data_IF_094030917670
#
_entry.id   IF_094030917670
#
_cell.length_a   1.000
_cell.length_b   1.000
_cell.length_c   1.000
_cell.angle_alpha   90.00
_cell.angle_beta   90.00
_cell.angle_gamma   90.00
#
_symmetry.space_group_name_H-M   'P 1'
#
loop_
_entity.id
_entity.type
_entity.pdbx_description
1 polymer ?
#
# COMPACT_ATOMS: atom_id res chain seq x y z
N UNK A 1 -36.15 10.65 7.33
CA UNK A 1 -34.69 11.38 8.41
C UNK A 1 -33.66 10.18 8.45
N UNK A 2 -33.38 9.27 8.12
CA UNK A 2 -32.63 7.98 8.12
C UNK A 2 -31.54 7.97 6.56
N UNK A 3 -31.63 8.99 5.59
CA UNK A 3 -30.89 9.47 4.64
C UNK A 3 -30.14 10.24 4.87
N UNK A 4 -30.23 11.40 5.79
CA UNK A 4 -29.18 12.81 5.72
C UNK A 4 -28.25 12.43 7.43
N UNK A 5 -28.73 11.44 7.85
CA UNK A 5 -27.69 11.23 9.01
C UNK A 5 -26.78 10.25 8.06
N UNK A 6 -27.04 9.59 7.55
CA UNK A 6 -26.14 8.60 6.84
C UNK A 6 -25.21 9.12 5.74
N UNK A 7 -25.28 10.20 5.10
CA UNK A 7 -24.80 10.99 4.01
C UNK A 7 -23.72 12.03 5.33
N UNK A 8 -24.28 12.18 6.45
CA UNK A 8 -23.54 13.49 6.79
C UNK A 8 -22.19 12.53 7.68
N UNK A 9 -22.57 11.13 7.70
CA UNK A 9 -21.85 10.14 8.90
C UNK A 9 -20.98 9.84 7.64
N UNK A 10 -20.41 9.37 6.96
CA UNK A 10 -20.27 9.21 5.46
C UNK A 10 -18.98 10.50 5.13
N UNK A 11 -19.35 11.96 4.71
CA UNK A 11 -18.51 12.79 4.81
C UNK A 11 -17.86 13.09 6.03
N UNK A 12 -18.03 13.29 7.07
CA UNK A 12 -17.62 13.32 8.52
C UNK A 12 -16.57 12.13 8.47
N UNK A 13 -16.39 10.72 8.07
CA UNK A 13 -15.38 9.86 7.79
C UNK A 13 -14.56 10.17 6.57
N UNK A 14 -15.05 10.56 5.48
CA UNK A 14 -14.11 10.59 4.88
C UNK A 14 -13.28 11.99 4.71
N UNK A 15 -13.72 13.16 5.25
CA UNK A 15 -13.01 14.46 6.20
C UNK A 15 -12.14 14.25 6.85
N UNK A 16 -12.29 13.20 7.92
CA UNK A 16 -10.75 12.64 8.51
C UNK A 16 -9.92 12.19 8.24
N UNK A 17 -10.42 11.33 7.75
CA UNK A 17 -9.23 10.66 6.47
C UNK A 17 -8.59 11.19 5.91
N UNK A 18 -9.06 11.92 5.03
CA UNK A 18 -8.47 13.43 4.30
C UNK A 18 -7.65 13.86 5.30
N UNK A 19 -8.04 14.53 6.23
CA UNK A 19 -7.61 15.52 7.14
C UNK A 19 -6.03 14.60 7.69
N UNK A 20 -6.24 13.37 8.28
CA UNK A 20 -4.69 12.50 8.63
C UNK A 20 -3.99 12.65 7.71
N UNK A 21 -4.39 12.07 5.80
CA UNK A 21 -3.19 12.09 4.76
C UNK A 21 -2.78 13.33 4.59
N UNK A 22 -3.84 14.01 4.57
CA UNK A 22 -3.34 15.60 3.62
C UNK A 22 -3.22 16.29 4.97
N UNK A 23 -3.32 16.16 6.38
CA UNK A 23 -2.32 16.86 7.94
C UNK A 23 -1.18 16.50 7.76
N UNK A 24 -0.48 14.92 7.29
CA UNK A 24 0.73 14.74 6.95
C UNK A 24 1.12 15.86 5.62
N UNK A 25 0.56 15.82 4.21
CA UNK A 25 1.01 16.65 3.48
C UNK A 25 1.14 18.16 3.66
N UNK A 26 0.06 18.73 4.39
CA UNK A 26 0.34 20.00 4.96
C UNK A 26 0.66 20.50 6.26
N UNK A 27 1.37 19.97 6.88
CA UNK A 27 2.18 19.91 8.46
C UNK A 27 4.12 19.83 7.63
N UNK A 28 3.69 19.79 6.07
CA UNK A 28 5.03 19.49 5.21
C UNK A 28 4.84 20.68 4.06
N UNK A 29 3.54 21.67 4.36
CA UNK A 29 3.82 23.38 3.59
C UNK A 29 4.23 24.35 4.65
N UNK A 30 3.65 23.81 6.18
CA UNK A 30 3.97 24.63 7.53
C UNK A 30 5.04 24.74 7.71
N UNK A 31 5.82 23.72 7.91
CA UNK A 31 7.22 23.36 8.29
C UNK A 31 8.47 23.98 7.55
N UNK A 32 7.95 24.02 6.17
CA UNK A 32 9.07 24.60 5.45
C UNK A 32 8.95 25.84 4.88
N UNK A 33 7.47 26.80 5.90
CA UNK A 33 7.54 28.22 4.70
C UNK A 33 7.41 28.85 6.57
N UNK A 34 8.03 28.60 8.03
CA UNK A 34 8.07 29.53 8.46
C UNK A 34 8.97 30.43 8.57
N UNK A 35 8.74 31.36 7.98
CA UNK A 35 9.59 32.40 7.83
C UNK A 35 9.80 33.66 9.38
N UNK A 36 10.78 33.75 10.59
CA UNK A 36 10.34 34.18 12.00
C UNK A 36 9.51 35.42 11.91
N UNK A 37 8.46 35.19 12.66
CA UNK A 37 7.60 36.35 12.53
C UNK A 37 7.67 37.54 13.63
N UNK A 38 8.26 38.65 12.81
CA UNK A 38 8.45 40.08 14.24
C UNK A 38 7.51 40.14 15.35
N UNK A 39 7.95 40.01 16.00
CA UNK A 39 7.18 41.07 17.09
C UNK A 39 6.16 42.39 16.65
N UNK A 40 5.04 42.07 16.63
CA UNK A 40 4.04 43.11 16.56
C UNK A 40 3.10 42.86 17.78
N UNK A 41 2.89 43.51 18.47
CA UNK A 41 1.70 43.74 19.71
C UNK A 41 0.49 43.70 19.47
N UNK A 42 -0.57 42.52 19.30
CA UNK A 42 -1.92 42.84 19.07
C UNK A 42 -2.74 43.88 19.91
N UNK A 43 -3.39 44.36 19.46
CA UNK A 43 -4.22 45.80 19.47
C UNK A 43 -5.75 44.61 20.70
N UNK A 44 -6.25 45.16 21.06
CA UNK A 44 -7.02 44.59 21.89
C UNK A 44 -8.56 43.86 21.07
N UNK A 45 -9.00 44.27 20.04
CA UNK A 45 -9.86 43.75 19.32
C UNK A 45 -9.44 42.12 18.71
N UNK A 46 -8.23 42.24 18.53
CA UNK A 46 -8.05 40.56 18.15
C UNK A 46 -7.54 39.56 18.79
N UNK A 47 -7.92 40.09 20.02
CA UNK A 47 -8.21 39.14 21.68
C UNK A 47 -9.22 38.21 21.31
N UNK A 48 -10.60 38.85 21.35
CA UNK A 48 -11.33 37.99 20.88
C UNK A 48 -11.58 37.15 19.98
N UNK A 49 -10.81 37.58 18.37
CA UNK A 49 -10.62 36.64 17.64
C UNK A 49 -10.04 35.66 17.70
N UNK A 50 -8.86 35.83 18.53
CA UNK A 50 -7.48 34.94 18.50
C UNK A 50 -8.52 33.65 19.63
N UNK A 51 -9.20 34.25 20.84
CA UNK A 51 -10.05 33.14 21.42
C UNK A 51 -10.82 32.25 20.91
N UNK A 52 -11.69 32.86 19.88
CA UNK A 52 -12.66 31.70 19.14
C UNK A 52 -11.94 31.09 18.58
N UNK A 53 -10.48 31.16 17.78
CA UNK A 53 -9.91 30.82 16.38
C UNK A 53 -8.89 28.95 18.16
N UNK A 54 -8.52 29.78 19.13
CA UNK A 54 -8.42 28.92 19.33
C UNK A 54 -9.23 27.62 20.20
N UNK A 55 -10.38 28.05 20.76
CA UNK A 55 -11.57 26.96 20.77
C UNK A 55 -11.51 26.58 19.91
N UNK A 56 -11.94 26.74 18.38
CA UNK A 56 -12.28 25.74 17.30
C UNK A 56 -11.17 24.76 17.42
N UNK A 57 -9.51 24.94 17.15
CA UNK A 57 -8.79 24.43 16.93
C UNK A 57 -8.53 23.46 18.32
N UNK A 58 -9.22 23.79 19.24
CA UNK A 58 -9.07 22.63 20.61
C UNK A 58 -10.33 22.00 20.39
N UNK A 59 -11.48 22.30 19.68
CA UNK A 59 -12.87 21.48 19.48
C UNK A 59 -12.34 20.34 18.20
N UNK A 60 -11.59 20.50 17.01
CA UNK A 60 -11.13 20.13 16.43
C UNK A 60 -10.02 19.01 16.83
N UNK A 61 -8.99 19.74 17.25
CA UNK A 61 -7.95 18.72 18.04
C UNK A 61 -8.73 17.66 18.78
N UNK A 62 -9.50 17.83 19.68
CA UNK A 62 -10.50 17.41 20.72
C UNK A 62 -11.26 16.37 20.00
N UNK A 63 -12.18 16.81 18.58
CA UNK A 63 -12.77 15.66 18.00
C UNK A 63 -12.20 15.06 16.99
N UNK A 64 -10.95 15.42 16.55
CA UNK A 64 -9.58 14.50 15.82
C UNK A 64 -9.45 13.51 16.92
N UNK A 65 -8.87 13.72 18.29
CA UNK A 65 -8.25 12.99 19.48
C UNK A 65 -9.23 11.84 19.64
N UNK A 66 -10.61 12.15 19.62
CA UNK A 66 -11.87 11.21 20.19
C UNK A 66 -12.71 10.37 19.30
N UNK A 67 -12.71 11.23 18.07
CA UNK A 67 -13.73 10.30 17.19
C UNK A 67 -12.84 9.79 16.28
N UNK A 68 -11.81 9.98 16.05
CA UNK A 68 -10.79 8.94 15.27
C UNK A 68 -10.84 7.61 16.00
N UNK A 69 -10.42 7.63 17.32
CA UNK A 69 -10.08 5.99 17.60
C UNK A 69 -11.22 5.65 17.75
N UNK A 70 -12.28 6.04 17.83
CA UNK A 70 -13.76 5.45 17.98
C UNK A 70 -14.16 4.37 16.44
N UNK A 71 -13.40 4.74 14.88
CA UNK A 71 -13.94 4.36 13.90
C UNK A 71 -12.55 3.49 13.64
N UNK A 72 -11.44 3.99 13.68
CA UNK A 72 -9.93 3.61 13.10
C UNK A 72 -9.67 2.57 14.18
N UNK A 73 -9.55 1.25 14.04
CA UNK A 73 -8.46 0.04 14.84
C UNK A 73 -7.81 0.17 13.88
N UNK A 74 -6.10 0.35 14.67
CA UNK A 74 -4.71 -0.02 14.14
C UNK A 74 -4.96 -1.57 14.89
N UNK A 75 -4.28 -2.29 13.32
CA UNK A 75 -3.74 -3.70 14.35
C UNK A 75 -2.47 -3.85 15.01
N UNK A 76 -2.41 -4.44 15.99
CA UNK A 76 -1.29 -4.65 16.82
C UNK A 76 -0.46 -5.60 16.20
N UNK A 77 -1.00 -6.66 15.54
CA UNK A 77 -0.60 -7.83 15.57
C UNK A 77 -0.89 -7.84 13.79
N UNK A 78 0.54 -8.32 12.85
CA UNK A 78 0.13 -8.73 11.77
C UNK A 78 -0.59 -10.05 11.81
N UNK A 79 -1.83 -9.76 10.93
CA UNK A 79 -2.79 -10.81 10.70
C UNK A 79 -3.13 -10.90 8.98
N UNK A 80 -2.91 -12.31 8.92
CA UNK A 80 -3.66 -12.58 7.04
C UNK A 80 -4.99 -13.37 7.14
N UNK A 81 -5.36 -12.86 5.72
CA UNK A 81 -6.64 -13.72 5.31
C UNK A 81 -5.93 -14.55 4.31
N UNK A 82 -6.34 -15.56 3.57
CA UNK A 82 -6.50 -15.94 2.40
C UNK A 82 -7.82 -16.39 1.89
N UNK A 83 -8.39 -17.02 0.63
CA UNK A 83 -9.26 -17.87 0.26
C UNK A 83 -10.21 -19.61 1.26
N UNK A 84 -8.85 -20.44 1.49
CA UNK A 84 -9.34 -21.34 2.68
C UNK A 84 -9.22 -20.79 4.06
N UNK A 85 -8.70 -19.88 4.60
CA UNK A 85 -8.95 -19.96 5.79
C UNK A 85 -10.40 -18.85 6.47
N UNK A 86 -10.55 -17.95 5.33
CA UNK A 86 -11.55 -16.58 5.34
C UNK A 86 -11.48 -15.91 6.50
N UNK A 87 -10.25 -15.49 7.30
CA UNK A 87 -10.81 -14.77 8.19
C UNK A 87 -9.46 -14.50 8.72
N UNK A 88 -9.08 -13.26 9.16
CA UNK A 88 -7.70 -12.42 9.91
C UNK A 88 -7.32 -13.16 11.09
N UNK A 89 -7.14 -14.36 11.36
CA UNK A 89 -6.08 -15.47 12.33
C UNK A 89 -4.99 -15.29 12.46
N UNK A 90 -3.74 -15.34 11.95
CA UNK A 90 -2.57 -15.31 12.52
C UNK A 90 -1.63 -14.64 10.87
N UNK A 91 -0.45 -14.50 12.18
CA UNK A 91 0.96 -13.94 10.86
C UNK A 91 0.75 -14.40 9.51
N UNK A 92 0.57 -15.81 9.57
CA UNK A 92 0.87 -16.71 8.20
C UNK A 92 -0.20 -17.44 8.37
N UNK A 93 -0.30 -17.60 6.85
CA UNK A 93 -1.60 -18.57 6.76
C UNK A 93 -1.16 -19.37 5.45
N UNK A 94 -1.82 -20.58 5.24
CA UNK A 94 -1.37 -21.65 3.80
C UNK A 94 -2.34 -21.64 2.90
N UNK A 95 -2.25 -22.49 2.38
CA UNK A 95 -3.14 -23.27 1.54
C UNK A 95 -2.26 -24.03 0.28
N UNK A 96 -3.14 -24.78 -0.39
CA UNK A 96 -2.47 -26.06 -1.36
C UNK A 96 -3.13 -25.62 -2.31
N UNK A 97 -2.15 -24.76 -3.18
CA UNK A 97 -2.05 -24.31 -4.77
C UNK A 97 -2.61 -25.57 -5.60
N UNK A 98 -3.63 -25.60 -6.26
CA UNK A 98 -3.70 -26.38 -7.12
C UNK A 98 -3.64 -26.31 -8.57
N UNK A 99 -2.88 -25.64 -8.79
CA UNK A 99 -1.70 -25.13 -10.56
C UNK A 99 -1.39 -24.12 -10.13
N UNK A 100 0.07 -23.74 -11.07
CA UNK A 100 0.97 -22.99 -11.04
C UNK A 100 0.68 -21.67 -11.23
N UNK A 101 1.48 -20.38 -10.72
CA UNK A 101 1.09 -19.60 -11.26
C UNK A 101 1.31 -19.11 -12.14
N UNK A 102 2.22 -19.35 -13.43
CA UNK A 102 2.50 -19.17 -14.59
C UNK A 102 1.74 -19.84 -15.72
N UNK A 103 1.56 -19.01 -17.12
CA UNK A 103 1.02 -19.80 -17.87
C UNK A 103 1.86 -20.34 -18.63
N UNK A 104 2.52 -21.79 -19.32
CA UNK A 104 3.21 -21.67 -19.72
C UNK A 104 4.78 -21.46 -20.45
N UNK A 105 5.05 -20.96 -18.68
CA UNK A 105 6.61 -19.79 -18.39
C UNK A 105 6.53 -18.76 -18.79
N UNK A 106 5.08 -18.07 -19.32
CA UNK A 106 4.64 -16.63 -18.72
C UNK A 106 4.18 -16.37 -17.38
N UNK A 107 4.68 -14.83 -17.20
CA UNK A 107 3.99 -14.35 -15.53
C UNK A 107 4.07 -13.27 -16.15
N UNK A 108 2.63 -12.51 -15.82
CA UNK A 108 2.30 -11.20 -16.21
C UNK A 108 2.04 -10.44 -14.68
N UNK A 109 2.39 -9.56 -14.05
CA UNK A 109 2.81 -8.98 -12.60
C UNK A 109 2.02 -7.19 -13.02
N UNK A 110 0.73 -7.11 -12.10
CA UNK A 110 1.03 -5.42 -12.03
C UNK A 110 1.09 -5.36 -10.35
N UNK A 111 1.39 -3.93 -10.09
CA UNK A 111 1.65 -3.29 -8.74
C UNK A 111 0.69 -2.36 -8.87
N UNK A 112 -0.11 -1.75 -8.19
CA UNK A 112 -1.51 -0.69 -7.75
C UNK A 112 -1.78 -0.43 -6.55
N UNK A 113 -1.10 0.41 -5.96
CA UNK A 113 -2.27 1.88 -4.75
C UNK A 113 -3.57 1.64 -5.42
N UNK A 114 -4.41 1.27 -5.52
CA UNK A 114 -5.92 1.15 -5.38
C UNK A 114 -6.39 3.11 -4.69
N UNK A 115 -5.81 3.19 -3.88
CA UNK A 115 -6.10 4.47 -3.03
C UNK A 115 -7.53 4.08 -2.45
N UNK A 116 -7.53 3.51 -1.62
CA UNK A 116 -8.60 2.66 -0.88
C UNK A 116 -10.02 2.53 -1.77
N UNK A 117 -10.17 2.29 -3.04
CA UNK A 117 -10.84 2.46 -4.06
C UNK A 117 -11.90 3.79 -3.79
N UNK A 118 -11.20 4.76 -3.60
CA UNK A 118 -11.95 6.19 -3.49
C UNK A 118 -12.78 6.61 -4.58
N UNK A 119 -11.83 6.71 -5.97
CA UNK A 119 -12.31 7.13 -7.09
C UNK A 119 -13.26 6.57 -7.97
N UNK A 120 -14.10 6.76 -8.75
CA UNK A 120 -14.98 5.88 -9.74
C UNK A 120 -13.95 5.16 -10.68
N UNK A 121 -14.69 4.44 -11.29
CA UNK A 121 -13.30 3.23 -12.56
C UNK A 121 -12.89 2.13 -11.68
N UNK A 122 -12.36 2.29 -10.57
CA UNK A 122 -11.84 1.44 -9.93
C UNK A 122 -11.65 -0.05 -10.40
N UNK A 123 -13.21 -0.38 -10.50
CA UNK A 123 -13.66 -1.99 -10.96
C UNK A 123 -13.40 -2.27 -11.74
N UNK A 124 -13.69 -1.15 -12.99
CA UNK A 124 -13.40 -1.35 -14.39
C UNK A 124 -12.17 -1.46 -14.64
N UNK A 125 -10.75 -0.36 -14.43
CA UNK A 125 -9.51 -0.52 -14.45
C UNK A 125 -8.90 -2.13 -13.83
N UNK A 126 -9.02 -2.42 -12.42
CA UNK A 126 -9.08 -3.93 -11.73
C UNK A 126 -9.54 -5.05 -12.36
N UNK A 127 -10.47 -4.87 -12.93
CA UNK A 127 -10.91 -6.03 -13.95
C UNK A 127 -9.98 -6.20 -15.24
N UNK A 128 -9.82 -4.96 -15.85
CA UNK A 128 -8.66 -5.01 -16.79
C UNK A 128 -7.26 -5.91 -16.47
N UNK A 129 -6.84 -5.19 -15.34
CA UNK A 129 -5.71 -5.60 -14.49
C UNK A 129 -5.68 -7.19 -14.02
N UNK A 130 -7.17 -7.86 -13.93
CA UNK A 130 -7.25 -9.22 -13.53
C UNK A 130 -7.09 -10.11 -14.66
N UNK A 131 -8.00 -9.27 -15.62
CA UNK A 131 -7.43 -10.23 -16.74
C UNK A 131 -6.42 -10.29 -18.17
N UNK A 132 -5.68 -9.82 -17.58
CA UNK A 132 -4.44 -9.58 -17.95
C UNK A 132 -2.95 -9.79 -17.26
N UNK A 133 -3.52 -10.12 -16.16
CA UNK A 133 -2.03 -10.36 -15.27
C UNK A 133 -2.62 -11.98 -14.60
N UNK A 134 -1.56 -12.35 -13.69
CA UNK A 134 -1.75 -13.78 -13.12
C UNK A 134 -1.82 -13.29 -11.54
N UNK A 135 -0.61 -12.24 -11.64
CA UNK A 135 -0.57 -11.59 -10.16
C UNK A 135 -0.90 -10.27 -10.33
N UNK A 136 -1.54 -9.41 -8.84
CA UNK A 136 -1.90 -8.09 -8.58
C UNK A 136 -1.51 -7.92 -7.55
N UNK A 137 -0.68 -6.81 -7.09
CA UNK A 137 0.32 -6.44 -6.70
C UNK A 137 -0.18 -4.91 -5.60
N UNK A 138 -2.09 -5.55 -4.69
CA UNK A 138 -2.46 -4.11 -4.26
C UNK A 138 -2.22 -3.42 -3.29
N UNK A 139 -1.91 -2.28 -2.94
CA UNK A 139 -2.07 -1.60 -1.67
C UNK A 139 -3.10 -0.51 -1.86
N UNK A 140 -3.00 -0.38 -0.26
CA UNK A 140 -4.19 0.68 0.28
C UNK A 140 -5.72 -0.09 -0.20
N UNK A 141 -5.68 -1.30 -0.41
CA UNK A 141 -7.07 -2.11 -0.30
C UNK A 141 -7.83 -2.40 0.71
N UNK A 142 -9.09 -1.85 0.53
CA UNK A 142 -10.68 -1.40 1.37
C UNK A 142 -11.25 -3.26 0.89
N UNK A 143 -11.26 -3.81 1.90
CA UNK A 143 -12.06 -5.22 1.61
C UNK A 143 -13.67 -4.93 1.92
N UNK A 144 -14.18 -3.98 1.19
CA UNK A 144 -15.50 -4.33 1.13
C UNK A 144 -16.63 -4.97 1.17
N UNK A 145 -18.17 -5.19 0.82
CA UNK A 145 -18.72 -6.04 0.62
C UNK A 145 -18.28 -6.36 -0.65
N UNK A 146 -18.67 -4.50 -1.40
CA UNK A 146 -18.54 -4.38 -3.02
C UNK A 146 -17.06 -5.26 -3.39
N UNK A 147 -16.41 -5.22 -2.84
CA UNK A 147 -14.72 -5.77 -3.60
C UNK A 147 -15.34 -7.34 -3.55
N UNK A 148 -15.52 -8.03 -2.68
CA UNK A 148 -15.72 -8.89 -2.44
C UNK A 148 -16.63 -9.62 -3.12
N UNK A 149 -17.48 -9.23 -3.45
CA UNK A 149 -18.76 -9.39 -4.65
C UNK A 149 -17.83 -9.62 -5.77
N UNK A 150 -17.41 -8.13 -6.10
CA UNK A 150 -16.63 -8.51 -7.62
C UNK A 150 -15.63 -9.11 -7.69
N UNK A 151 -14.66 -9.67 -6.40
CA UNK A 151 -13.82 -10.75 -6.47
C UNK A 151 -14.17 -12.28 -6.98
N UNK A 152 -15.10 -12.56 -6.29
CA UNK A 152 -15.94 -14.09 -6.14
C UNK A 152 -16.77 -14.09 -7.41
N UNK A 153 -17.40 -12.86 -7.94
CA UNK A 153 -17.63 -13.17 -9.38
C UNK A 153 -16.12 -13.39 -10.31
N UNK A 154 -15.20 -12.96 -10.05
CA UNK A 154 -14.14 -13.44 -11.02
C UNK A 154 -13.41 -14.51 -10.64
N UNK A 155 -13.68 -15.36 -9.26
CA UNK A 155 -13.26 -16.08 -8.43
C UNK A 155 -11.67 -16.34 -8.77
N UNK A 156 -10.75 -14.80 -8.33
CA UNK A 156 -9.98 -14.75 -7.95
C UNK A 156 -9.23 -15.29 -6.57
N UNK A 157 -8.38 -15.25 -6.62
CA UNK A 157 -7.53 -15.70 -4.55
C UNK A 157 -6.91 -14.68 -4.53
N UNK A 158 -6.96 -14.37 -2.98
CA UNK A 158 -6.76 -13.52 -2.19
C UNK A 158 -5.80 -14.14 -1.42
N UNK A 159 -4.82 -13.20 -1.35
CA UNK A 159 -3.69 -12.85 0.07
C UNK A 159 -3.82 -11.68 0.61
N UNK A 160 -4.54 -11.44 2.16
CA UNK A 160 -4.04 -9.69 2.49
C UNK A 160 -3.61 -9.72 3.68
N UNK A 161 -2.52 -8.90 4.15
CA UNK A 161 -2.38 -8.30 5.77
C UNK A 161 -3.39 -7.14 5.73
N UNK A 162 -4.41 -7.59 7.18
CA UNK A 162 -4.88 -6.26 7.40
C UNK A 162 -4.04 -5.28 8.42
N UNK A 163 -3.71 -3.88 7.92
CA UNK A 163 -3.04 -2.96 8.68
C UNK A 163 -3.67 -1.99 9.36
N UNK A 164 -4.85 -1.73 9.24
CA UNK A 164 -5.74 -1.43 10.15
C UNK A 164 -7.53 -1.28 9.38
N UNK A 165 -8.31 -1.18 10.73
CA UNK A 165 -10.07 -1.20 10.29
C UNK A 165 -10.40 0.03 10.56
N UNK A 166 -11.36 0.50 9.21
CA UNK A 166 -12.43 1.50 9.10
C UNK A 166 -13.69 0.63 9.81
N UNK A 167 -14.22 0.91 10.32
CA UNK A 167 -15.40 0.26 11.06
C UNK A 167 -15.04 -1.13 11.16
N UNK A 168 -16.06 -2.14 10.51
CA UNK A 168 -15.51 -3.21 10.07
C UNK A 168 -14.95 -3.44 9.01
N UNK A 169 -14.09 -2.76 8.03
CA UNK A 169 -14.25 -2.89 7.01
C UNK A 169 -12.19 -2.86 7.26
N UNK A 170 -11.39 -4.36 6.71
CA UNK A 170 -10.06 -4.57 6.57
C UNK A 170 -10.08 -3.83 5.29
N UNK A 171 -8.46 -2.76 5.86
CA UNK A 171 -7.46 -2.11 4.95
C UNK A 171 -5.90 -3.00 5.26
N UNK A 172 -5.70 -2.80 4.29
CA UNK A 172 -4.02 -3.55 4.12
C UNK A 172 -3.34 -3.27 2.38
N UNK A 173 -2.19 -4.26 2.50
CA UNK A 173 -1.70 -4.91 1.43
C UNK A 173 -2.29 -6.33 0.89
N UNK A 174 -2.50 -6.38 -0.08
CA UNK A 174 -3.12 -7.50 -0.86
C UNK A 174 -2.52 -8.18 -2.07
N UNK A 175 -1.79 -9.56 -1.73
CA UNK A 175 -2.20 -10.24 -3.42
C UNK A 175 -3.34 -10.82 -3.71
N UNK A 176 -3.99 -10.19 -5.38
CA UNK A 176 -4.55 -11.02 -5.89
C UNK A 176 -4.30 -11.85 -6.88
N UNK A 177 -5.07 -12.90 -7.22
CA UNK A 177 -3.48 -13.54 -8.34
C UNK A 177 -5.29 -14.83 -8.80
N UNK A 178 -5.09 -15.79 -9.97
CA UNK A 178 -5.61 -16.61 -10.43
C UNK A 178 -5.44 -17.89 -9.13
N UNK A 179 -4.57 -18.10 -8.61
CA UNK A 179 -4.14 -19.37 -7.76
C UNK A 179 -3.42 -18.92 -6.37
N UNK A 180 -3.98 -19.76 -5.55
CA UNK A 180 -3.72 -19.17 -4.24
C UNK A 180 -2.45 -19.58 -4.11
N UNK A 181 -1.45 -19.13 -3.43
CA UNK A 181 -0.07 -19.04 -2.57
C UNK A 181 0.22 -20.19 -2.02
N UNK A 182 0.99 -20.98 -1.66
CA UNK A 182 1.21 -22.07 -1.26
C UNK A 182 1.51 -21.45 0.77
N UNK A 183 2.13 -20.16 0.91
CA UNK A 183 2.18 -19.56 2.47
C UNK A 183 1.72 -18.01 2.07
N UNK A 184 1.07 -17.34 2.52
CA UNK A 184 1.07 -15.84 2.74
C UNK A 184 1.50 -15.67 4.42
N UNK A 185 2.39 -14.48 4.80
CA UNK A 185 2.93 -14.44 5.69
C UNK A 185 2.77 -12.26 5.68
N UNK A 186 2.52 -12.01 6.74
CA UNK A 186 2.43 -10.50 6.87
C UNK A 186 2.94 -9.62 7.94
N UNK A 187 3.39 -8.30 7.64
CA UNK A 187 4.46 -7.69 8.73
C UNK A 187 3.75 -6.26 8.71
N UNK A 188 3.84 -6.24 9.76
CA UNK A 188 3.59 -4.68 10.35
C UNK A 188 4.86 -3.79 10.27
N UNK A 189 4.62 -2.46 10.11
CA UNK A 189 5.79 -1.48 10.75
C UNK A 189 5.20 -0.52 10.63
N UNK A 190 5.02 0.65 12.14
CA UNK A 190 4.34 1.80 12.20
C UNK A 190 5.14 2.79 11.83
N UNK A 191 4.18 3.90 11.94
CA UNK A 191 4.76 5.43 11.11
C UNK A 191 5.05 5.88 12.84
N UNK A 192 7.01 6.62 12.41
CA UNK A 192 7.14 7.11 13.74
C UNK A 192 6.43 8.40 14.54
N UNK A 193 5.37 9.11 13.42
CA UNK A 193 4.35 10.12 14.11
C UNK A 193 3.26 9.97 14.50
N UNK A 194 2.41 9.52 13.98
CA UNK A 194 0.80 8.99 14.34
C UNK A 194 0.88 7.73 13.91
N UNK A 195 1.80 6.70 14.09
CA UNK A 195 1.41 5.42 14.72
C UNK A 195 0.72 4.46 13.75
N UNK A 196 0.48 4.70 12.58
CA UNK A 196 -0.11 4.72 11.70
C UNK A 196 0.00 3.29 11.08
N UNK A 197 -0.36 2.35 10.80
CA UNK A 197 0.44 1.17 10.80
C UNK A 197 0.27 0.85 8.88
N UNK A 198 1.78 0.31 8.53
CA UNK A 198 2.01 0.40 7.40
C UNK A 198 2.12 -1.03 6.81
N UNK A 199 2.46 -1.88 5.87
CA UNK A 199 2.41 -3.62 6.22
C UNK A 199 2.75 -3.42 5.05
N UNK A 200 3.27 -5.79 4.80
CA UNK A 200 3.50 -5.72 4.15
C UNK A 200 3.79 -7.42 3.89
N UNK A 201 3.40 -8.00 2.47
CA UNK A 201 3.17 -9.48 2.59
C UNK A 201 3.98 -10.16 1.54
N UNK A 202 4.70 -11.01 2.44
CA UNK A 202 5.31 -12.41 1.48
C UNK A 202 4.43 -12.96 1.54
N UNK A 203 4.46 -13.55 -0.18
CA UNK A 203 3.59 -14.87 -0.62
C UNK A 203 4.57 -15.74 -1.60
N UNK A 204 4.25 -16.74 -1.31
CA UNK A 204 4.95 -17.76 -1.67
C UNK A 204 4.27 -18.98 -3.21
N UNK A 205 4.36 -18.83 -4.73
CA UNK A 205 3.68 -19.48 -5.37
C UNK A 205 4.96 -20.43 -5.97
N UNK A 206 3.80 -21.52 -6.57
CA UNK A 206 4.19 -22.32 -7.64
C UNK A 206 4.67 -22.02 -8.56
N UNK A 207 5.46 -22.57 -9.60
CA UNK A 207 6.15 -22.13 -10.91
C UNK A 207 6.25 -23.82 -11.79
N UNK A 208 6.09 -23.61 -13.09
CA UNK A 208 5.86 -24.69 -13.86
C UNK A 208 7.00 -25.35 -13.99
N UNK A 209 7.91 -24.42 -13.53
CA UNK A 209 9.14 -25.39 -14.32
C UNK A 209 9.95 -25.71 -12.28
N UNK A 210 8.64 -25.72 -11.49
CA UNK A 210 9.53 -26.48 -10.41
C UNK A 210 10.04 -26.09 -9.38
N UNK A 211 10.01 -24.67 -9.76
CA UNK A 211 10.73 -23.19 -8.78
C UNK A 211 9.01 -22.48 -7.50
N UNK A 212 9.69 -21.97 -7.13
CA UNK A 212 8.67 -21.28 -6.31
C UNK A 212 9.12 -19.88 -6.45
N UNK A 213 7.97 -18.78 -6.54
CA UNK A 213 8.53 -17.56 -6.65
C UNK A 213 8.21 -17.13 -5.26
N UNK A 214 9.08 -16.34 -4.86
CA UNK A 214 8.69 -15.52 -3.41
C UNK A 214 7.80 -13.98 -4.10
N UNK A 215 6.90 -13.23 -3.32
CA UNK A 215 6.61 -12.29 -3.94
C UNK A 215 6.74 -11.44 -2.51
N UNK A 216 6.96 -10.33 -2.11
CA UNK A 216 7.12 -9.42 -1.36
C UNK A 216 6.13 -8.21 -2.10
N UNK A 217 5.20 -8.06 -1.52
CA UNK A 217 4.52 -6.74 -1.60
C UNK A 217 4.49 -5.83 -0.34
N UNK A 218 4.75 -4.46 -0.33
CA UNK A 218 4.67 -3.48 0.46
C UNK A 218 3.67 -2.33 0.32
N UNK A 219 3.26 -1.85 1.11
CA UNK A 219 3.20 -0.01 0.96
C UNK A 219 4.42 0.24 2.31
N UNK A 220 4.97 0.75 1.66
CA UNK A 220 6.14 1.59 2.48
C UNK A 220 5.74 2.70 3.32
N UNK A 221 6.22 3.12 4.45
CA UNK A 221 6.36 4.18 5.25
C UNK A 221 6.77 5.33 4.28
N UNK A 222 5.75 5.97 4.70
CA UNK A 222 5.15 7.48 3.91
C UNK A 222 6.23 8.56 4.13
N UNK A 223 6.33 9.19 5.48
CA UNK A 223 7.19 10.08 5.73
C UNK A 223 7.80 9.85 7.07
N UNK A 224 9.17 10.10 7.01
CA UNK A 224 9.78 10.18 8.18
C UNK A 224 10.79 10.92 7.97
N UNK A 225 11.89 12.15 8.52
CA UNK A 225 13.20 12.28 8.63
C UNK A 225 14.25 11.04 8.90
N UNK A 226 14.49 10.51 9.56
CA UNK A 226 15.33 9.67 9.81
C UNK A 226 15.94 8.25 9.16
N UNK A 227 14.78 7.88 8.71
CA UNK A 227 14.69 6.48 7.79
C UNK A 227 14.72 5.75 8.09
N UNK A 228 14.60 5.58 9.35
CA UNK A 228 14.37 4.23 10.85
C UNK A 228 13.83 3.10 10.54
N UNK A 229 12.38 3.57 10.77
CA UNK A 229 11.35 2.82 10.37
C UNK A 229 11.20 2.61 8.88
N UNK A 230 11.58 3.12 7.91
CA UNK A 230 11.69 2.51 6.46
C UNK A 230 12.71 1.53 6.40
N UNK A 231 13.72 2.02 7.12
CA UNK A 231 15.28 0.66 7.30
C UNK A 231 14.56 -0.43 7.85
N UNK A 232 13.65 -0.23 9.10
CA UNK A 232 13.02 -1.56 9.71
C UNK A 232 12.18 -2.27 9.20
N UNK A 233 11.29 -1.58 8.20
CA UNK A 233 9.98 -2.35 7.26
C UNK A 233 11.00 -3.39 6.35
N UNK A 234 11.96 -2.64 5.71
CA UNK A 234 12.62 -3.47 4.87
C UNK A 234 13.35 -4.49 5.09
N UNK A 235 13.82 -4.32 6.27
CA UNK A 235 14.79 -5.21 7.49
C UNK A 235 14.35 -6.65 7.65
N UNK A 236 13.03 -6.07 7.81
CA UNK A 236 12.11 -7.31 8.49
C UNK A 236 11.72 -8.50 7.62
N UNK A 237 11.66 -7.87 5.90
CA UNK A 237 11.42 -9.20 5.11
C UNK A 237 12.65 -9.91 4.75
N UNK A 238 14.03 -8.93 5.35
CA UNK A 238 15.46 -9.71 4.53
C UNK A 238 16.01 -11.04 4.78
N UNK A 239 15.43 -11.06 5.97
CA UNK A 239 15.59 -12.94 6.41
C UNK A 239 15.19 -14.03 5.38
N UNK A 240 13.83 -13.85 5.06
CA UNK A 240 13.21 -14.71 3.65
C UNK A 240 13.84 -14.39 2.67
N UNK A 241 13.58 -12.89 1.76
CA UNK A 241 14.78 -12.84 0.78
C UNK A 241 15.94 -13.33 0.47
N UNK A 242 16.42 -13.17 1.58
CA UNK A 242 17.88 -13.67 1.69
C UNK A 242 18.11 -15.43 1.37
N UNK A 243 16.94 -15.98 2.23
CA UNK A 243 16.80 -17.60 2.44
C UNK A 243 16.67 -17.99 1.21
N UNK A 244 15.67 -17.29 0.41
CA UNK A 244 15.08 -17.70 -0.86
C UNK A 244 16.17 -18.16 -1.80
N UNK A 245 16.01 -18.77 -2.87
CA UNK A 245 16.95 -19.19 -3.58
C UNK A 245 16.18 -19.05 -5.03
N UNK A 246 14.93 -19.51 -5.11
CA UNK A 246 14.37 -19.37 -6.50
C UNK A 246 13.87 -17.95 -6.62
N UNK A 247 13.21 -17.47 -8.04
CA UNK A 247 12.72 -16.14 -8.25
C UNK A 247 12.00 -15.55 -7.98
N UNK A 248 12.41 -14.24 -7.14
CA UNK A 248 11.77 -13.56 -6.38
C UNK A 248 11.05 -12.11 -6.95
N UNK A 249 10.12 -11.51 -6.89
CA UNK A 249 9.13 -10.64 -7.44
C UNK A 249 9.56 -9.38 -5.80
N UNK A 250 9.70 -8.25 -5.72
CA UNK A 250 10.02 -7.77 -4.32
C UNK A 250 9.01 -5.90 -5.26
N UNK A 251 8.38 -5.29 -4.56
CA UNK A 251 7.29 -4.41 -5.25
C UNK A 251 6.18 -3.77 -4.62
N UNK A 252 5.64 -2.87 -4.72
CA UNK A 252 4.57 -1.62 -4.55
C UNK A 252 4.48 -0.61 -4.28
N UNK A 253 3.79 -0.19 -3.29
CA UNK A 253 4.36 1.53 -3.20
C UNK A 253 5.30 1.67 -2.36
N UNK A 254 6.21 1.93 -2.83
CA UNK A 254 7.59 2.11 -1.92
C UNK A 254 8.19 3.70 -0.94
N UNK A 255 6.78 4.35 -1.51
CA UNK A 255 7.15 6.10 -0.82
C UNK A 255 8.75 6.46 -1.51
N UNK A 256 9.32 6.17 -2.59
CA UNK A 256 10.67 6.49 -2.93
C UNK A 256 11.05 8.05 -2.93
N UNK A 257 10.11 8.67 -2.49
CA UNK A 257 9.83 10.52 -3.05
C UNK A 257 11.21 11.14 -2.65
N UNK A 258 12.33 10.64 -1.92
CA UNK A 258 13.69 11.49 -2.03
C UNK A 258 14.63 10.38 -2.16
N UNK A 259 16.04 11.13 -2.44
CA UNK A 259 16.70 10.13 -2.49
C UNK A 259 17.96 9.29 -2.08
N UNK A 260 17.68 9.62 -0.61
CA UNK A 260 18.28 8.82 0.11
C UNK A 260 17.23 7.56 0.22
N UNK A 261 15.94 7.48 0.40
CA UNK A 261 15.25 6.41 0.22
C UNK A 261 15.19 5.50 -0.96
N UNK A 262 15.90 6.02 -2.40
CA UNK A 262 16.04 4.89 -3.58
C UNK A 262 17.13 4.73 -3.14
N UNK A 263 18.49 5.53 -2.46
CA UNK A 263 19.55 4.87 -2.05
C UNK A 263 19.48 3.64 -1.18
N UNK A 264 18.67 3.70 -0.41
CA UNK A 264 18.63 2.66 0.59
C UNK A 264 17.88 1.37 0.07
N UNK A 265 17.17 1.58 -0.97
CA UNK A 265 16.38 0.83 -1.43
C UNK A 265 17.37 0.12 -2.55
N UNK A 266 18.14 0.96 -3.37
CA UNK A 266 19.33 -0.01 -4.55
C UNK A 266 20.59 -0.67 -3.18
N UNK A 267 20.73 -0.27 -2.29
CA UNK A 267 21.38 -1.43 -1.80
C UNK A 267 21.06 -2.49 -1.06
N UNK A 268 19.61 -2.12 -1.00
CA UNK A 268 19.23 -3.42 -0.41
C UNK A 268 18.90 -4.20 -1.88
N UNK A 269 18.03 -4.04 -2.76
CA UNK A 269 17.93 -4.88 -3.70
C UNK A 269 19.10 -5.06 -4.87
N UNK A 270 20.50 -4.53 -4.56
CA UNK A 270 21.80 -4.61 -4.71
C UNK A 270 22.46 -6.22 -4.17
N UNK A 271 22.32 -6.03 -2.87
CA UNK A 271 22.48 -7.01 -2.07
C UNK A 271 21.57 -8.62 -2.43
N UNK A 272 20.28 -8.29 -2.92
CA UNK A 272 19.74 -9.34 -2.94
C UNK A 272 19.80 -9.72 -4.45
N UNK A 273 20.67 -8.99 -5.20
CA UNK A 273 20.60 -9.52 -6.76
C UNK A 273 19.43 -9.19 -7.42
N UNK A 274 18.43 -7.91 -7.07
CA UNK A 274 17.62 -7.70 -7.53
C UNK A 274 18.06 -6.50 -8.71
N UNK A 275 16.94 -6.95 -9.49
CA UNK A 275 16.95 -5.92 -10.86
C UNK A 275 15.53 -5.17 -10.99
N UNK A 276 15.78 -3.32 -11.31
CA UNK A 276 14.44 -2.81 -11.16
C UNK A 276 13.93 -3.21 -12.72
N UNK A 277 12.58 -3.27 -12.58
CA UNK A 277 12.05 -2.99 -14.11
C UNK A 277 11.44 -1.31 -14.07
N UNK A 278 12.39 -0.98 -15.30
CA UNK A 278 11.85 0.40 -15.82
C UNK A 278 11.33 0.35 -16.73
N UNK A 279 9.94 1.25 -17.20
CA UNK A 279 9.10 0.67 -18.13
C UNK A 279 9.80 2.11 -19.03
N UNK A 280 9.60 1.75 -20.79
CA UNK A 280 10.42 2.12 -21.33
C UNK A 280 9.91 3.48 -21.42
N UNK A 281 8.75 4.10 -21.37
CA UNK A 281 7.82 5.66 -21.33
C UNK A 281 7.33 5.73 -19.55
N UNK A 282 8.26 6.09 -19.01
CA UNK A 282 8.29 6.22 -16.99
C UNK A 282 7.23 7.22 -16.82
N UNK A 283 5.89 6.73 -17.11
CA UNK A 283 4.89 8.19 -16.53
C UNK A 283 4.46 7.70 -15.15
N UNK A 284 5.00 6.79 -14.63
CA UNK A 284 4.89 6.20 -12.91
C UNK A 284 4.24 7.71 -12.16
N UNK A 285 3.51 6.93 -11.47
CA UNK A 285 2.95 8.49 -10.06
C UNK A 285 4.62 9.14 -9.17
N UNK A 286 4.32 10.20 -9.39
CA UNK A 286 5.81 10.79 -8.32
C UNK A 286 5.32 11.74 -7.50
N UNK A 287 6.15 11.88 -6.73
CA UNK A 287 6.39 12.17 -5.60
C UNK A 287 7.14 13.39 -4.84
N UNK A 288 7.65 14.54 -5.36
CA UNK A 288 8.66 15.05 -5.70
C UNK A 288 9.59 15.27 -6.76
N UNK A 289 9.09 14.37 -7.51
CA UNK A 289 9.75 14.40 -8.95
C UNK A 289 10.64 12.90 -9.01
N UNK A 290 9.80 11.99 -7.78
CA UNK A 290 10.42 10.81 -7.44
C UNK A 290 9.34 9.90 -7.87
N UNK A 291 9.43 8.55 -8.75
CA UNK A 291 8.79 7.80 -8.77
C UNK A 291 9.06 6.53 -7.79
N UNK A 292 7.34 6.39 -6.63
CA UNK A 292 7.28 5.84 -6.16
C UNK A 292 7.16 4.60 -5.69
N UNK A 293 6.38 4.39 -6.95
CA UNK A 293 6.07 2.39 -7.39
C UNK A 293 6.69 1.62 -7.56
N UNK A 294 7.76 0.56 -7.43
CA UNK A 294 8.33 -0.16 -7.74
C UNK A 294 8.29 -1.71 -7.82
N UNK A 295 8.66 -1.98 -9.21
CA UNK A 295 8.85 -3.75 -8.93
C UNK A 295 10.65 -3.95 -9.37
N UNK A 296 11.00 -4.85 -8.73
CA UNK A 296 12.18 -5.25 -8.48
C UNK A 296 12.10 -6.98 -9.27
N UNK A 297 12.95 -7.63 -9.21
CA UNK A 297 13.02 -8.97 -9.79
C UNK A 297 14.17 -10.01 -9.78
N UNK A 298 14.42 -11.10 -9.73
CA UNK A 298 15.60 -12.35 -10.23
C UNK A 298 14.57 -13.47 -10.25
N UNK A 299 15.70 -14.10 -11.16
CA UNK A 299 15.45 -15.83 -11.44
C UNK A 299 14.39 -16.06 -12.61
N UNK A 300 13.90 -14.64 -13.10
CA UNK A 300 13.20 -14.59 -14.49
C UNK A 300 13.82 -13.67 -15.04
N UNK A 301 13.43 -13.65 -16.85
CA UNK A 301 13.67 -12.64 -17.56
C UNK A 301 12.52 -11.37 -17.92
N UNK A 302 12.75 -10.24 -17.54
CA UNK A 302 11.79 -9.62 -17.78
C UNK A 302 11.27 -9.25 -19.58
N UNK A 303 10.32 -9.29 -20.19
CA UNK A 303 10.39 -8.81 -21.25
C UNK A 303 9.28 -7.96 -22.08
N UNK A 304 8.99 -7.18 -20.88
CA UNK A 304 8.29 -5.87 -21.19
C UNK A 304 7.97 -5.27 -19.83
N UNK A 305 7.73 -3.79 -19.73
CA UNK A 305 7.29 -2.96 -18.94
C UNK A 305 6.47 -1.99 -19.07
N UNK A 306 5.32 -1.72 -18.49
CA UNK A 306 4.44 -0.40 -18.85
C UNK A 306 3.59 -0.11 -17.77
N UNK A 307 3.38 1.32 -17.75
CA UNK A 307 2.64 1.73 -16.91
C UNK A 307 1.09 2.25 -17.44
N UNK A 308 0.04 2.26 -16.40
CA UNK A 308 -1.24 2.87 -17.20
C UNK A 308 -1.50 3.88 -16.37
N UNK A 309 -1.43 4.90 -17.13
CA UNK A 309 -2.14 6.25 -16.68
C UNK A 309 -3.40 6.63 -16.13
N UNK A 310 -4.24 6.60 -15.32
CA UNK A 310 -5.56 6.90 -14.50
C UNK A 310 -5.47 7.97 -13.91
N UNK A 311 -7.39 7.98 -13.79
CA UNK A 311 -7.56 9.13 -12.63
C UNK A 311 -8.01 8.43 -11.65
N UNK A 312 -8.60 7.13 -11.59
CA UNK A 312 -9.11 5.83 -11.21
C UNK A 312 -8.31 5.90 -9.46
N UNK A 313 -7.13 6.10 -9.14
CA UNK A 313 -5.98 6.49 -8.18
C UNK A 313 -5.46 7.51 -8.36
N UNK A 314 -4.39 8.06 -7.48
CA UNK A 314 -3.62 9.12 -7.35
C UNK A 314 -2.17 8.11 -7.77
N UNK A 315 -2.23 7.07 -8.03
CA UNK A 315 -1.48 5.95 -8.27
C UNK A 315 -1.21 5.45 -10.02
N UNK A 316 -0.47 5.47 -10.86
CA UNK A 316 0.02 5.07 -11.98
C UNK A 316 -0.07 3.45 -11.64
N UNK A 317 -0.63 2.28 -12.53
CA UNK A 317 -0.12 1.12 -12.01
C UNK A 317 0.84 0.72 -12.68
N UNK A 318 1.96 0.06 -12.32
CA UNK A 318 3.55 -0.60 -12.99
C UNK A 318 2.84 -2.26 -13.35
N UNK A 319 3.22 -2.01 -14.89
CA UNK A 319 3.34 -3.62 -15.26
C UNK A 319 4.34 -4.44 -15.66
N UNK A 320 4.67 -5.52 -15.77
CA UNK A 320 5.93 -6.07 -15.50
C UNK A 320 5.39 -7.71 -16.17
N UNK A 321 5.87 -8.60 -17.69
CA UNK A 321 6.36 -9.34 -18.31
C UNK A 321 6.93 -9.92 -17.95
N UNK A 322 7.30 -11.58 -17.70
CA UNK A 322 8.33 -11.84 -17.34
C UNK A 322 8.35 -13.00 -17.84
N UNK A 323 9.38 -13.78 -18.79
CA UNK A 323 9.38 -15.08 -18.68
C UNK A 323 9.82 -15.83 -17.38
N UNK A 324 9.57 -17.11 -17.19
CA UNK A 324 10.08 -18.32 -16.24
C UNK A 324 10.87 -19.27 -16.74
N UNK A 325 12.08 -19.17 -16.11
CA UNK A 325 13.45 -20.06 -16.89
C UNK A 325 14.30 -19.16 -17.68
N UNK A 326 15.30 -19.64 -17.61
CA UNK A 326 16.46 -18.16 -18.34
C UNK A 326 16.99 -17.14 -17.21
N UNK A 327 17.74 -17.51 -16.48
CA UNK A 327 18.67 -16.17 -15.75
C UNK A 327 19.94 -16.51 -16.04
#
# INVERSE_FOLDING_TARGET
MTSIHLLIHTKLQHNVEILCSNLSRYFLIAIFRSKPAQNTILQPKHKCLVRWCSLVIVISVMATVVVVPMFVHFATEPQVINNEQALFTAQCVTAIPKTTLDIDGQLAVASWNIYKQQNSGWQTLLSQLADQNQLLLLQEVKLSDEFQQWRQQSQHKLAMVQAFRQGDTPLGVMNLSEVSASQSCGYLTSEPIIQFPKSSLLSYFPLSNGETLLVANLHSINFEYALDSYAEQLQQLLPALRAHKGPIIFGGDLNTWRQARLSMLSQITMVLGLKAVTPDDDTRSTVMGYPIDHIYYRGLTLQSARVITTETSDHHPLLAQFKVGDS
#
